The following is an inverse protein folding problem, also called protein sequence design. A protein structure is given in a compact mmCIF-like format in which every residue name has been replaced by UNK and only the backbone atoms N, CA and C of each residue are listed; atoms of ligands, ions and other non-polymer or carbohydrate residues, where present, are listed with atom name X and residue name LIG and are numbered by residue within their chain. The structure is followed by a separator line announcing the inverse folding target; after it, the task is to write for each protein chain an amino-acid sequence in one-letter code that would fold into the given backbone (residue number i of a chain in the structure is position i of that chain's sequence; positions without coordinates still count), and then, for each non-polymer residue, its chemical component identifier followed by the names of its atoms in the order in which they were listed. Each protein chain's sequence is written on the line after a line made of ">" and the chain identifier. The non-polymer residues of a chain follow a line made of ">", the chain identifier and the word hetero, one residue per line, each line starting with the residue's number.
data_IF_235151017461
#
_entry.id   IF_235151017461
#
_cell.length_a   1.000
_cell.length_b   1.000
_cell.length_c   1.000
_cell.angle_alpha   90.00
_cell.angle_beta   90.00
_cell.angle_gamma   90.00
#
_symmetry.space_group_name_H-M   'P 1'
#
loop_
_entity.id
_entity.type
_entity.pdbx_description
1 polymer ?
#
# COMPACT_ATOMS: atom_id res chain seq x y z
N UNK A 1 23.56 -15.84 -41.55
CA UNK A 1 22.69 -14.63 -42.25
C UNK A 1 21.57 -15.33 -41.88
N UNK A 2 20.97 -16.70 -41.93
CA UNK A 2 19.57 -16.68 -41.94
C UNK A 2 18.89 -17.06 -40.30
N UNK A 3 19.66 -17.11 -39.03
CA UNK A 3 19.51 -17.01 -37.84
C UNK A 3 19.20 -15.46 -37.20
N UNK A 4 19.36 -14.62 -38.36
CA UNK A 4 19.29 -13.59 -37.99
C UNK A 4 17.97 -13.11 -38.47
N UNK A 5 17.35 -13.72 -39.56
CA UNK A 5 15.99 -13.43 -39.99
C UNK A 5 15.31 -13.84 -39.65
N UNK A 6 15.19 -15.66 -38.57
CA UNK A 6 14.46 -15.78 -38.24
C UNK A 6 14.14 -15.36 -36.78
N UNK A 7 15.32 -14.67 -36.39
CA UNK A 7 14.75 -14.16 -35.18
C UNK A 7 14.62 -12.71 -35.42
N UNK A 8 14.57 -11.53 -36.47
CA UNK A 8 13.68 -10.74 -36.90
C UNK A 8 12.15 -11.19 -36.66
N UNK A 9 11.95 -12.06 -37.60
CA UNK A 9 10.29 -12.72 -37.97
C UNK A 9 9.91 -13.21 -36.72
N UNK A 10 10.47 -14.06 -36.21
CA UNK A 10 9.87 -14.24 -34.38
C UNK A 10 9.39 -13.20 -33.76
N UNK A 11 10.74 -12.27 -33.50
CA UNK A 11 10.36 -10.90 -32.80
C UNK A 11 9.24 -9.91 -33.18
N UNK A 12 9.37 -9.76 -34.71
CA UNK A 12 8.29 -9.52 -35.60
C UNK A 12 6.83 -9.80 -34.42
N UNK A 13 6.56 -10.83 -35.07
CA UNK A 13 5.06 -11.59 -34.63
C UNK A 13 4.74 -11.55 -32.77
N UNK A 14 5.93 -11.96 -32.28
CA UNK A 14 5.91 -11.15 -30.93
C UNK A 14 5.47 -10.26 -30.79
N UNK A 15 6.12 -8.77 -31.33
CA UNK A 15 5.36 -7.72 -30.82
C UNK A 15 4.20 -7.50 -31.69
N UNK A 16 3.93 -7.90 -32.80
CA UNK A 16 2.45 -7.74 -33.24
C UNK A 16 1.19 -8.35 -32.37
N UNK A 17 1.77 -9.47 -32.00
CA UNK A 17 0.72 -10.53 -30.50
C UNK A 17 0.25 -9.01 -29.22
N UNK A 18 1.79 -8.59 -29.17
CA UNK A 18 1.77 -8.00 -28.12
C UNK A 18 1.42 -6.48 -28.38
N UNK A 19 1.00 -5.78 -29.19
CA UNK A 19 0.17 -4.60 -29.67
C UNK A 19 -1.25 -4.79 -29.58
N UNK A 20 -1.54 -6.21 -29.78
CA UNK A 20 -2.88 -6.51 -29.69
C UNK A 20 -3.50 -6.95 -28.55
N UNK A 21 -2.83 -7.06 -27.69
CA UNK A 21 -2.88 -7.87 -26.52
C UNK A 21 -2.85 -9.07 -26.33
N UNK A 22 -2.38 -9.89 -27.36
CA UNK A 22 -2.95 -11.08 -27.28
C UNK A 22 -1.72 -12.21 -26.96
N UNK A 23 -0.93 -11.69 -26.81
CA UNK A 23 0.47 -12.73 -25.79
C UNK A 23 -0.03 -12.86 -24.89
N UNK A 24 0.30 -14.21 -24.94
CA UNK A 24 0.30 -15.31 -23.76
C UNK A 24 1.54 -15.16 -22.56
N UNK A 25 1.40 -13.92 -21.39
CA UNK A 25 1.75 -13.45 -20.49
C UNK A 25 1.34 -14.41 -19.11
N UNK A 26 2.00 -14.69 -18.14
CA UNK A 26 1.97 -14.75 -16.85
C UNK A 26 0.83 -13.51 -16.21
N UNK A 27 -0.59 -14.48 -16.28
CA UNK A 27 -1.31 -13.99 -15.11
C UNK A 27 -1.20 -13.63 -13.34
N UNK A 28 -1.41 -13.14 -12.86
CA UNK A 28 -1.78 -13.05 -11.86
C UNK A 28 -2.56 -13.55 -10.72
N UNK A 29 -2.20 -13.64 -9.75
CA UNK A 29 -3.61 -14.41 -8.66
C UNK A 29 -4.59 -13.80 -8.75
N UNK A 30 -6.04 -14.08 -9.13
CA UNK A 30 -7.21 -13.57 -9.31
C UNK A 30 -7.10 -13.65 -10.98
N UNK A 31 -6.47 -13.87 -11.64
CA UNK A 31 -6.54 -14.25 -13.48
C UNK A 31 -6.69 -15.00 -14.01
N UNK A 32 -7.51 -15.87 -14.57
CA UNK A 32 -7.16 -16.99 -15.02
C UNK A 32 -7.12 -17.10 -16.87
N UNK A 33 -6.79 -17.97 -17.30
CA UNK A 33 -6.59 -17.93 -18.75
C UNK A 33 -8.03 -18.98 -19.04
N UNK A 34 -8.99 -19.21 -19.55
CA UNK A 34 -10.08 -20.09 -19.65
C UNK A 34 -9.03 -21.22 -21.07
N UNK A 35 -10.14 -22.31 -21.82
CA UNK A 35 -9.56 -23.33 -22.59
C UNK A 35 -9.50 -22.47 -24.11
N UNK A 36 -9.78 -21.69 -24.24
CA UNK A 36 -9.82 -20.56 -25.19
C UNK A 36 -9.07 -19.52 -24.99
N UNK A 37 -8.48 -19.34 -24.28
CA UNK A 37 -7.24 -18.39 -23.87
C UNK A 37 -7.38 -16.94 -23.73
N UNK A 38 -9.06 -16.89 -23.53
CA UNK A 38 -9.91 -15.68 -23.09
C UNK A 38 -9.12 -15.18 -21.51
N UNK A 39 -9.00 -14.14 -20.53
CA UNK A 39 -8.85 -13.98 -19.15
C UNK A 39 -9.84 -13.77 -18.61
N UNK A 40 -10.15 -14.31 -17.24
CA UNK A 40 -11.51 -14.24 -16.59
C UNK A 40 -10.83 -13.75 -15.30
N UNK A 41 -11.85 -13.31 -14.30
CA UNK A 41 -11.59 -13.68 -12.98
C UNK A 41 -11.10 -14.75 -12.32
N UNK A 42 -10.76 -14.79 -11.54
CA UNK A 42 -10.63 -16.26 -10.54
C UNK A 42 -11.71 -16.93 -10.22
N UNK A 43 -12.19 -18.30 -10.58
CA UNK A 43 -13.41 -18.23 -10.16
C UNK A 43 -13.77 -18.48 -8.55
N UNK A 44 -12.67 -18.60 -7.73
CA UNK A 44 -12.62 -18.50 -6.46
C UNK A 44 -13.41 -17.13 -5.68
N UNK A 45 -14.39 -17.16 -5.01
CA UNK A 45 -14.93 -15.61 -4.75
C UNK A 45 -14.37 -15.24 -3.57
N UNK A 46 -13.67 -16.21 -2.86
CA UNK A 46 -12.35 -15.63 -1.30
C UNK A 46 -11.00 -14.88 -2.34
N UNK A 47 -10.97 -15.15 -3.31
CA UNK A 47 -9.49 -14.55 -4.10
C UNK A 47 -10.04 -13.68 -4.87
N UNK A 48 -10.82 -13.62 -5.44
CA UNK A 48 -11.75 -11.97 -5.41
C UNK A 48 -11.63 -11.41 -4.17
N UNK A 49 -12.41 -11.25 -3.83
CA UNK A 49 -12.72 -10.57 -2.59
C UNK A 49 -11.18 -10.35 -1.49
N UNK A 50 -10.97 -11.12 -1.21
CA UNK A 50 -9.19 -10.83 -0.55
C UNK A 50 -8.16 -9.79 -1.48
N UNK A 51 -8.43 -9.95 -2.88
CA UNK A 51 -7.74 -8.91 -3.93
C UNK A 51 -8.65 -7.26 -3.76
N UNK A 52 -9.50 -7.38 -3.74
CA UNK A 52 -10.28 -6.33 -3.52
C UNK A 52 -9.92 -5.68 -2.53
N UNK A 53 -10.17 -6.24 -1.53
CA UNK A 53 -9.64 -5.84 0.15
C UNK A 53 -8.66 -5.57 -0.09
N UNK A 54 -7.74 -5.68 -0.58
CA UNK A 54 -6.15 -5.36 -0.81
C UNK A 54 -6.07 -3.68 -1.01
N UNK A 55 -6.85 -3.94 -2.13
CA UNK A 55 -6.73 -2.53 -3.31
C UNK A 55 -7.44 -1.38 -2.28
N UNK A 56 -8.22 -1.79 -1.79
CA UNK A 56 -9.49 -0.90 -1.17
C UNK A 56 -8.85 -0.37 0.24
N UNK A 57 -8.33 -1.42 1.40
CA UNK A 57 -7.65 -0.95 2.19
C UNK A 57 -6.43 0.01 1.98
N UNK A 58 -5.13 -0.39 0.78
CA UNK A 58 -3.93 0.42 0.39
C UNK A 58 -4.70 1.79 -0.16
N UNK A 59 -5.99 2.24 -1.14
CA UNK A 59 -6.32 3.12 -1.30
C UNK A 59 -6.98 4.13 0.28
N UNK A 60 -7.28 3.79 1.08
CA UNK A 60 -7.83 4.18 2.52
C UNK A 60 -6.56 4.17 3.27
N UNK A 61 -6.07 3.30 3.49
CA UNK A 61 -4.50 3.47 4.62
C UNK A 61 -3.30 4.23 3.97
N UNK A 62 -3.26 4.42 2.66
CA UNK A 62 -2.02 5.02 2.29
C UNK A 62 -0.77 4.36 2.06
N UNK A 63 -0.72 3.68 2.77
CA UNK A 63 0.32 2.92 2.54
C UNK A 63 0.73 1.07 2.60
N UNK A 64 2.18 0.60 2.04
CA UNK A 64 1.92 -0.97 2.13
C UNK A 64 1.57 -1.59 3.26
N UNK A 65 2.99 -0.65 4.44
CA UNK A 65 3.30 -1.06 5.93
C UNK A 65 1.62 -0.87 6.78
N UNK A 66 0.96 -0.04 6.28
CA UNK A 66 -0.45 -0.23 7.14
C UNK A 66 -1.23 -1.30 6.83
N UNK A 67 -1.67 -1.66 5.59
CA UNK A 67 -1.62 -2.62 4.85
C UNK A 67 -1.69 -4.29 5.50
N UNK A 68 -0.45 -4.12 5.34
CA UNK A 68 0.26 -5.79 6.35
C UNK A 68 0.08 -5.86 7.66
N UNK A 69 0.12 -4.67 8.35
CA UNK A 69 -0.19 -4.46 9.63
C UNK A 69 -2.33 -5.15 10.02
N UNK A 70 -2.60 -4.57 9.20
CA UNK A 70 -3.84 -4.63 9.15
C UNK A 70 -4.71 -6.21 9.13
N UNK A 71 -3.61 -6.63 7.89
CA UNK A 71 -3.65 -8.28 7.79
C UNK A 71 -3.22 -9.15 8.21
N UNK A 72 -2.21 -8.87 8.90
CA UNK A 72 -1.14 -9.52 10.29
C UNK A 72 -2.36 -9.90 11.53
N UNK A 73 -2.84 -8.31 11.71
CA UNK A 73 -3.33 -8.55 13.00
C UNK A 73 -4.72 -9.36 12.96
N UNK A 74 -5.33 -9.18 11.90
CA UNK A 74 -6.13 -10.08 11.65
C UNK A 74 -5.95 -11.67 10.98
N UNK A 75 -4.89 -12.00 11.38
CA UNK A 75 -4.00 -13.23 10.88
C UNK A 75 -4.71 -13.48 9.19
N UNK A 76 -4.47 -12.69 8.46
CA UNK A 76 -5.34 -13.14 7.36
C UNK A 76 -4.06 -13.38 6.23
N UNK A 77 -4.32 -14.15 5.44
CA UNK A 77 -3.36 -14.62 4.28
C UNK A 77 -4.17 -13.96 3.42
N UNK A 78 -3.12 -14.00 2.08
CA UNK A 78 -3.34 -13.49 0.49
C UNK A 78 -3.00 -14.38 -0.46
N UNK A 79 -3.53 -14.31 -1.75
CA UNK A 79 -3.43 -15.05 -2.54
C UNK A 79 -2.02 -14.81 -3.67
N UNK A 80 -1.95 -15.98 -3.89
CA UNK A 80 -0.88 -16.19 -5.17
C UNK A 80 -0.79 -17.19 -6.34
N UNK A 81 -0.07 -17.11 -6.93
CA UNK A 81 0.60 -18.26 -7.84
C UNK A 81 1.56 -18.68 -7.66
N UNK A 82 1.89 -19.88 -7.54
CA UNK A 82 3.22 -20.60 -7.46
C UNK A 82 3.79 -20.93 -8.66
N UNK A 83 4.53 -21.85 -8.45
CA UNK A 83 5.14 -22.14 -10.16
C UNK A 83 4.83 -22.99 -11.30
N UNK A 84 3.41 -23.20 -10.40
CA UNK A 84 2.75 -24.56 -11.83
C UNK A 84 1.63 -24.01 -11.84
N UNK A 85 0.99 -22.20 -11.85
CA UNK A 85 0.13 -21.87 -11.58
C UNK A 85 -1.56 -22.12 -11.01
N UNK A 86 -0.86 -22.68 -9.99
CA UNK A 86 -1.75 -22.91 -8.63
C UNK A 86 -1.99 -21.95 -7.66
N UNK A 87 -3.45 -21.37 -7.16
CA UNK A 87 -3.23 -20.24 -6.39
C UNK A 87 -2.73 -21.10 -4.90
N UNK A 88 -2.02 -20.45 -3.83
CA UNK A 88 -1.66 -20.42 -2.80
C UNK A 88 -1.65 -19.62 -1.79
N UNK A 89 -2.11 -19.99 -0.82
CA UNK A 89 -2.66 -18.83 0.49
C UNK A 89 -1.10 -18.82 1.10
N UNK A 90 -0.58 -17.29 1.66
CA UNK A 90 0.64 -17.07 2.44
C UNK A 90 0.38 -15.89 3.09
N UNK A 91 1.40 -15.76 3.94
CA UNK A 91 1.37 -14.79 5.12
C UNK A 91 1.80 -13.45 4.41
N UNK A 92 1.02 -12.36 4.28
CA UNK A 92 1.61 -11.12 3.61
C UNK A 92 3.30 -10.45 3.77
N UNK A 93 3.87 -10.31 2.95
CA UNK A 93 4.87 -9.36 2.95
C UNK A 93 4.99 -8.38 2.18
N UNK A 94 5.94 -7.50 2.54
CA UNK A 94 5.91 -6.09 1.73
C UNK A 94 6.15 -5.78 0.07
N UNK A 95 7.19 -6.96 -0.05
CA UNK A 95 7.40 -7.27 -1.54
C UNK A 95 6.49 -7.89 -2.32
N UNK A 96 5.47 -8.84 -1.20
CA UNK A 96 3.96 -9.46 -2.10
C UNK A 96 3.21 -8.26 -2.62
N UNK A 97 2.94 -7.41 -1.72
CA UNK A 97 1.44 -6.91 -1.84
C UNK A 97 2.26 -5.43 -2.74
N UNK A 98 3.51 -4.91 -2.80
CA UNK A 98 3.79 -3.82 -3.72
C UNK A 98 4.07 -4.69 -4.56
N UNK A 99 4.23 -6.43 -5.23
CA UNK A 99 4.27 -6.71 -6.33
C UNK A 99 2.40 -6.63 -6.93
N UNK A 100 1.70 -6.44 -5.86
CA UNK A 100 0.12 -6.57 -6.63
C UNK A 100 -0.07 -5.31 -6.52
N UNK A 101 0.33 -4.49 -5.97
CA UNK A 101 -0.22 -2.91 -6.24
C UNK A 101 0.28 -2.44 -7.10
N UNK A 102 2.01 -3.14 -7.58
CA UNK A 102 2.16 -2.48 -9.16
C UNK A 102 1.95 -3.31 -10.43
N UNK A 103 1.00 -4.08 -10.63
CA UNK A 103 0.28 -5.06 -11.25
C UNK A 103 -0.67 -4.57 -12.35
N UNK A 104 -0.09 -4.25 -13.36
CA UNK A 104 -1.41 -2.90 -14.04
C UNK A 104 -2.39 -4.37 -14.76
N UNK A 105 -2.01 -5.60 -14.56
CA UNK A 105 -3.52 -6.16 -14.65
C UNK A 105 -3.92 -6.54 -14.09
N UNK A 106 -3.96 -5.97 -13.21
CA UNK A 106 -5.46 -5.82 -12.25
C UNK A 106 -5.92 -4.91 -12.65
N UNK A 107 -5.88 -4.09 -13.28
CA UNK A 107 -6.43 -2.70 -13.50
C UNK A 107 -6.80 -2.65 -15.12
N UNK A 108 -6.74 -3.95 -15.49
CA UNK A 108 -7.60 -4.34 -16.35
C UNK A 108 -6.33 -4.48 -17.76
N UNK A 109 -5.35 -4.19 -17.62
CA UNK A 109 -4.20 -3.59 -18.52
C UNK A 109 -3.15 -4.69 -18.94
N UNK A 110 -3.03 -5.56 -20.37
CA UNK A 110 -1.89 -5.59 -20.73
C UNK A 110 -0.72 -4.91 -21.07
N UNK A 111 0.57 -5.44 -20.42
CA UNK A 111 1.73 -4.66 -20.56
C UNK A 111 3.12 -5.30 -21.18
N UNK A 112 3.39 -4.65 -22.10
CA UNK A 112 4.84 -5.42 -22.60
C UNK A 112 5.90 -4.83 -22.58
N UNK A 113 7.16 -5.26 -21.83
CA UNK A 113 8.21 -4.27 -21.98
C UNK A 113 8.37 -3.66 -21.06
N UNK A 114 7.93 -4.26 -19.75
CA UNK A 114 8.23 -3.51 -18.36
C UNK A 114 9.77 -3.33 -18.09
N UNK A 115 10.64 -4.60 -18.41
CA UNK A 115 12.25 -4.56 -17.97
C UNK A 115 12.93 -4.79 -19.42
N UNK A 116 13.77 -3.59 -19.07
CA UNK A 116 15.36 -4.34 -19.77
C UNK A 116 16.22 -4.37 -20.04
N UNK A 117 16.96 -5.36 -20.54
CA UNK A 117 18.25 -5.93 -20.34
C UNK A 117 19.30 -4.79 -20.49
N UNK A 118 20.17 -4.56 -19.38
CA UNK A 118 20.93 -3.91 -19.25
C UNK A 118 22.70 -4.50 -20.22
N UNK A 119 23.17 -3.65 -20.00
CA UNK A 119 24.58 -4.19 -20.74
C UNK A 119 25.55 -5.10 -19.99
N UNK A 120 25.20 -4.36 -18.62
CA UNK A 120 25.87 -5.17 -16.94
C UNK A 120 25.48 -6.28 -17.00
N UNK A 121 26.48 -7.03 -16.76
CA UNK A 121 26.26 -8.30 -15.66
C UNK A 121 26.72 -8.77 -14.44
N UNK A 122 25.88 -9.47 -13.74
CA UNK A 122 26.43 -9.47 -12.51
C UNK A 122 27.57 -10.32 -12.41
N UNK A 123 28.62 -10.91 -11.61
CA UNK A 123 29.56 -11.56 -11.09
C UNK A 123 29.57 -13.06 -11.81
N UNK A 124 28.47 -13.52 -11.81
CA UNK A 124 27.84 -14.67 -12.08
C UNK A 124 27.41 -14.80 -13.65
N UNK A 125 27.51 -13.83 -14.14
CA UNK A 125 27.90 -13.84 -15.92
C UNK A 125 25.83 -13.60 -16.24
N UNK A 126 25.32 -13.48 -15.17
CA UNK A 126 24.36 -13.10 -15.79
C UNK A 126 23.52 -11.87 -15.89
N UNK A 127 22.91 -11.10 -16.88
CA UNK A 127 22.23 -10.08 -17.41
C UNK A 127 21.22 -9.41 -16.21
N UNK A 128 21.65 -8.33 -16.20
CA UNK A 128 21.56 -7.14 -15.17
C UNK A 128 20.18 -7.25 -16.09
N UNK A 129 18.60 -6.63 -15.32
CA UNK A 129 17.32 -6.46 -15.80
C UNK A 129 16.98 -5.17 -15.26
N UNK A 130 17.13 -4.23 -15.64
CA UNK A 130 16.23 -2.84 -14.93
C UNK A 130 14.55 -3.00 -15.35
N UNK A 131 13.97 -2.39 -14.24
CA UNK A 131 12.18 -2.34 -14.20
C UNK A 131 12.17 -1.19 -15.28
N UNK A 132 11.49 -0.47 -16.32
CA UNK A 132 11.20 0.47 -16.86
C UNK A 132 9.75 1.55 -15.81
N UNK A 133 9.97 2.65 -16.02
CA UNK A 133 8.93 3.27 -15.56
C UNK A 133 7.61 3.13 -16.10
N UNK A 134 6.78 3.43 -16.39
CA UNK A 134 5.31 3.09 -16.99
C UNK A 134 5.47 4.25 -18.14
N UNK A 135 5.95 4.85 -18.04
CA UNK A 135 6.07 6.13 -19.08
C UNK A 135 6.65 5.70 -20.35
N UNK A 136 7.82 4.65 -20.16
CA UNK A 136 8.68 3.72 -21.17
C UNK A 136 8.30 2.58 -21.33
N UNK A 137 6.71 2.32 -20.97
CA UNK A 137 6.56 0.92 -20.81
C UNK A 137 6.10 0.51 -22.82
N UNK A 138 6.65 -0.33 -23.21
CA UNK A 138 6.83 -0.16 -24.69
C UNK A 138 5.05 -0.93 -25.32
N UNK A 139 4.53 -1.31 -24.71
CA UNK A 139 3.13 -1.86 -25.03
C UNK A 139 1.95 -1.98 -23.85
N UNK A 140 1.33 -0.67 -23.94
CA UNK A 140 -0.30 -0.99 -23.09
C UNK A 140 -1.21 -0.97 -23.72
N UNK A 141 -1.90 -1.84 -23.50
CA UNK A 141 -3.66 -1.95 -23.66
C UNK A 141 -4.16 -2.19 -22.25
N UNK A 142 -5.27 -1.23 -22.45
CA UNK A 142 -6.09 -1.12 -21.76
C UNK A 142 -7.22 -1.89 -22.10
N UNK A 143 -8.36 -1.90 -20.65
CA UNK A 143 -9.32 -2.85 -20.58
C UNK A 143 -9.37 -4.14 -21.84
N UNK A 144 -7.96 -4.95 -21.61
CA UNK A 144 -7.74 -6.52 -21.86
C UNK A 144 -8.17 -7.37 -21.27
N UNK A 145 -7.97 -7.32 -19.70
CA UNK A 145 -8.65 -8.33 -18.44
C UNK A 145 -9.69 -7.59 -17.56
N UNK A 146 -10.35 -8.51 -17.11
CA UNK A 146 -11.38 -7.78 -16.01
C UNK A 146 -10.45 -7.32 -15.16
N UNK A 147 -11.08 -6.35 -14.95
CA UNK A 147 -10.35 -5.20 -14.06
C UNK A 147 -11.00 -5.35 -12.48
N UNK A 148 -9.99 -5.29 -11.56
CA UNK A 148 -10.41 -5.35 -9.89
C UNK A 148 -10.41 -3.73 -8.91
N UNK A 149 -9.86 -2.89 -10.13
CA UNK A 149 -9.81 -1.45 -10.03
C UNK A 149 -9.92 -0.89 -11.47
N UNK A 150 -10.09 0.29 -11.57
CA UNK A 150 -9.90 1.22 -12.91
C UNK A 150 -8.49 1.49 -13.40
N UNK A 151 -8.30 2.03 -14.14
CA UNK A 151 -6.95 2.50 -14.56
C UNK A 151 -6.38 3.97 -14.02
N UNK A 152 -7.64 4.35 -13.63
CA UNK A 152 -6.89 5.91 -12.73
C UNK A 152 -7.03 5.71 -11.67
N UNK A 153 -7.36 5.17 -11.12
CA UNK A 153 -7.53 4.54 -9.40
C UNK A 153 -6.05 3.80 -9.66
N UNK A 154 -5.71 2.77 -10.61
CA UNK A 154 -3.92 2.66 -10.90
C UNK A 154 -3.14 3.35 -10.80
N UNK A 155 -3.33 4.05 -11.72
CA UNK A 155 -2.23 5.16 -11.63
C UNK A 155 -2.15 6.30 -10.43
N UNK A 156 -3.29 6.85 -9.67
CA UNK A 156 -3.10 7.57 -8.23
C UNK A 156 -2.39 5.96 -7.15
N UNK A 157 -2.32 5.17 -7.45
CA UNK A 157 -1.88 3.77 -6.58
C UNK A 157 -0.12 3.92 -7.06
N UNK A 158 0.08 4.26 -8.17
CA UNK A 158 1.22 4.41 -8.27
C UNK A 158 2.15 5.23 -7.97
N UNK A 159 1.37 6.55 -8.11
CA UNK A 159 1.71 7.79 -7.79
C UNK A 159 2.26 7.94 -6.07
N UNK A 160 0.82 7.67 -5.19
CA UNK A 160 1.04 6.94 -4.12
C UNK A 160 1.93 6.17 -3.38
N UNK A 161 2.53 5.16 -4.23
CA UNK A 161 3.65 3.94 -3.78
C UNK A 161 4.98 5.04 -4.36
N UNK A 162 4.86 6.29 -4.82
CA UNK A 162 6.27 6.76 -5.46
C UNK A 162 6.55 7.63 -4.41
N UNK A 163 5.59 8.11 -3.53
CA UNK A 163 5.42 9.66 -2.68
C UNK A 163 5.85 8.59 -1.63
N UNK A 164 5.53 7.76 -1.57
CA UNK A 164 5.49 6.77 0.10
C UNK A 164 7.11 6.42 0.41
N UNK A 165 7.77 6.10 -1.08
CA UNK A 165 8.77 6.15 -1.14
C UNK A 165 10.08 6.94 -1.10
N UNK A 166 10.59 7.25 0.20
CA UNK A 166 11.56 8.26 1.19
C UNK A 166 13.26 7.98 0.35
N UNK A 167 12.98 8.05 -0.56
CA UNK A 167 14.67 8.58 -1.63
C UNK A 167 14.89 9.68 -1.26
N UNK A 168 15.31 9.84 -0.16
CA UNK A 168 16.13 11.11 0.31
C UNK A 168 17.25 11.90 0.03
N UNK A 169 17.50 11.34 -1.39
CA UNK A 169 18.73 11.74 -2.26
C UNK A 169 18.36 11.74 -3.62
N UNK A 170 17.38 10.78 -4.28
CA UNK A 170 17.10 11.26 -5.69
C UNK A 170 16.24 11.76 -6.18
N UNK A 171 15.07 11.57 -5.25
CA UNK A 171 12.76 11.86 -5.71
C UNK A 171 12.54 13.08 -5.09
N UNK A 172 13.45 13.40 -3.93
CA UNK A 172 12.78 14.33 -2.95
C UNK A 172 11.51 14.18 -2.52
N UNK A 173 10.91 12.68 -3.01
CA UNK A 173 9.50 12.56 -2.67
C UNK A 173 9.19 12.64 -0.76
N UNK A 174 8.10 12.91 -0.68
CA UNK A 174 7.74 13.57 0.47
C UNK A 174 7.73 12.10 1.76
N UNK A 175 8.08 10.90 1.10
CA UNK A 175 7.92 9.39 1.97
C UNK A 175 6.91 9.34 2.85
N UNK A 176 6.36 7.93 3.39
CA UNK A 176 5.70 7.35 3.96
C UNK A 176 5.45 8.73 5.07
N UNK A 177 4.19 9.39 5.93
CA UNK A 177 4.04 9.26 7.49
C UNK A 177 4.96 8.24 8.60
N UNK A 178 5.64 8.72 9.14
CA UNK A 178 6.19 7.89 10.13
C UNK A 178 5.67 8.69 12.14
N UNK A 179 5.95 7.58 12.78
CA UNK A 179 5.37 7.99 14.12
C UNK A 179 6.70 8.92 14.95
N UNK A 180 6.14 9.50 15.33
CA UNK A 180 7.21 10.48 15.80
C UNK A 180 6.71 12.05 16.25
N UNK A 181 6.85 13.28 16.77
CA UNK A 181 6.72 14.19 17.65
C UNK A 181 7.13 15.57 16.35
N UNK A 182 7.45 14.84 15.51
CA UNK A 182 8.08 16.12 14.57
C UNK A 182 6.64 16.08 13.59
N UNK A 183 5.61 16.85 13.09
CA UNK A 183 4.37 16.93 12.64
C UNK A 183 5.13 17.43 10.91
N UNK A 184 5.61 17.98 10.84
CA UNK A 184 5.83 18.01 9.55
C UNK A 184 6.99 17.16 8.79
N UNK A 185 7.57 16.10 9.22
CA UNK A 185 8.66 15.51 8.88
C UNK A 185 8.52 15.03 7.54
N UNK A 186 8.83 14.65 6.58
CA UNK A 186 8.87 14.66 5.41
C UNK A 186 8.30 15.54 4.23
N UNK A 187 7.70 16.96 5.21
CA UNK A 187 7.38 18.37 4.34
C UNK A 187 8.20 19.18 3.87
N UNK A 188 9.17 19.02 5.36
CA UNK A 188 9.78 20.34 5.57
C UNK A 188 10.92 20.61 4.37
N UNK A 189 11.09 21.38 3.76
CA UNK A 189 12.58 22.43 2.95
C UNK A 189 12.68 23.21 3.14
N UNK A 190 14.47 23.15 3.09
CA UNK A 190 15.25 24.09 4.01
C UNK A 190 14.90 25.41 3.00
N UNK A 191 15.03 26.46 3.64
CA UNK A 191 14.74 28.04 2.83
C UNK A 191 15.92 28.87 1.80
N UNK A 192 16.90 27.97 2.45
CA UNK A 192 18.33 28.86 2.29
C UNK A 192 18.97 27.60 1.38
N UNK A 193 18.87 26.29 1.06
CA UNK A 193 19.13 25.89 -0.11
C UNK A 193 18.46 24.75 -0.66
N UNK A 194 17.16 25.10 -1.14
CA UNK A 194 16.01 24.93 -1.28
C UNK A 194 15.82 23.26 -0.72
N UNK A 195 16.55 22.40 -0.51
CA UNK A 195 16.76 21.01 0.10
C UNK A 195 15.87 20.28 1.19
N UNK A 196 15.38 18.85 0.98
CA UNK A 196 14.29 18.51 1.96
C UNK A 196 14.92 18.35 2.78
N UNK A 197 14.56 19.12 4.10
CA UNK A 197 14.62 18.78 5.88
C UNK A 197 14.88 16.91 6.09
N UNK A 198 15.56 16.82 7.06
CA UNK A 198 15.18 15.50 7.98
C UNK A 198 14.96 15.75 9.35
N UNK A 199 14.44 15.14 10.09
CA UNK A 199 14.12 15.29 11.68
C UNK A 199 15.12 14.05 12.54
N UNK A 200 15.90 15.00 13.38
CA UNK A 200 16.14 14.58 14.65
C UNK A 200 15.84 14.83 16.18
N UNK A 201 15.64 13.55 16.77
CA UNK A 201 15.31 13.68 18.19
C UNK A 201 16.20 13.79 19.03
N UNK A 202 17.55 13.85 19.33
CA UNK A 202 18.62 13.52 19.76
C UNK A 202 18.14 14.81 21.32
N UNK A 203 18.22 15.96 21.31
CA UNK A 203 17.99 16.98 22.57
C UNK A 203 16.69 17.70 21.94
N UNK A 204 15.42 17.16 22.09
CA UNK A 204 14.58 17.41 21.12
C UNK A 204 14.11 17.67 19.67
N UNK A 205 13.14 17.65 19.54
CA UNK A 205 12.84 17.49 17.71
C UNK A 205 13.19 18.66 17.12
N UNK A 206 14.30 18.47 15.46
CA UNK A 206 15.13 19.41 14.90
C UNK A 206 14.55 19.16 13.53
N UNK A 207 14.06 20.32 12.64
CA UNK A 207 14.23 19.80 11.30
C UNK A 207 15.98 20.14 10.75
N UNK A 208 16.48 19.40 10.56
CA UNK A 208 17.37 19.44 9.75
C UNK A 208 18.22 19.06 8.08
N UNK A 209 18.74 19.96 7.94
CA UNK A 209 19.24 19.94 6.49
C UNK A 209 20.53 19.88 6.50
N UNK A 210 20.97 18.47 6.40
CA UNK A 210 22.07 17.90 6.16
C UNK A 210 22.86 17.30 4.76
N UNK A 211 22.23 18.39 3.55
CA UNK A 211 22.67 18.01 2.51
C UNK A 211 24.18 18.25 2.34
N UNK A 212 24.41 19.79 2.49
CA UNK A 212 25.62 20.02 2.50
C UNK A 212 26.98 19.13 2.92
N UNK A 213 26.06 18.60 4.63
CA UNK A 213 27.28 17.72 5.28
C UNK A 213 27.63 16.39 4.61
N UNK A 214 25.96 15.64 3.92
CA UNK A 214 26.13 14.88 3.31
C UNK A 214 26.62 14.25 1.93
N UNK A 215 26.75 15.73 1.10
CA UNK A 215 27.35 15.79 -0.35
C UNK A 215 28.70 16.07 -0.26
N UNK A 216 29.25 16.82 0.59
CA UNK A 216 30.09 17.62 0.51
C UNK A 216 31.30 17.77 1.67
N UNK A 217 30.82 16.56 2.53
CA UNK A 217 31.83 17.04 4.04
C UNK A 217 31.19 18.23 4.54
N UNK A 218 30.90 19.34 4.09
CA UNK A 218 30.75 20.38 5.53
C UNK A 218 29.62 20.62 6.02
N UNK A 219 29.64 21.19 6.95
CA UNK A 219 28.61 21.86 7.60
C UNK A 219 27.58 21.64 7.65
N UNK A 220 26.15 21.41 8.51
CA UNK A 220 24.75 21.46 8.22
C UNK A 220 24.27 22.75 7.77
N UNK A 221 23.71 22.71 6.69
CA UNK A 221 22.79 24.38 6.28
C UNK A 221 22.50 24.81 6.99
N UNK A 222 21.27 24.10 7.79
CA UNK A 222 20.07 24.64 8.60
C UNK A 222 19.84 23.79 10.03
N UNK A 223 19.29 24.16 10.87
CA UNK A 223 19.19 23.25 12.11
C UNK A 223 17.74 24.70 12.91
N UNK A 224 16.56 23.90 12.70
CA UNK A 224 15.84 24.52 13.17
C UNK A 224 14.52 23.39 14.32
N UNK A 225 14.47 24.36 15.29
CA UNK A 225 13.37 23.78 16.44
C UNK A 225 12.11 23.43 15.49
N UNK A 226 11.61 22.36 15.65
CA UNK A 226 10.68 21.19 14.99
C UNK A 226 9.11 22.17 15.70
N UNK A 227 9.48 22.05 17.11
CA UNK A 227 8.04 22.11 18.28
C UNK A 227 7.18 23.41 17.67
N UNK A 228 7.94 24.60 18.23
CA UNK A 228 7.55 25.75 17.69
C UNK A 228 7.05 26.41 16.63
N UNK A 229 7.61 25.29 15.27
CA UNK A 229 7.03 25.45 13.90
C UNK A 229 6.03 24.43 13.78
N UNK A 230 5.95 23.34 14.37
CA UNK A 230 5.17 22.82 14.02
C UNK A 230 3.82 23.18 14.87
N UNK A 231 3.83 23.52 16.10
CA UNK A 231 2.93 24.76 16.87
C UNK A 231 2.01 25.57 16.03
N UNK A 232 3.07 26.37 16.03
CA UNK A 232 2.29 27.47 14.61
C UNK A 232 1.63 26.67 12.98
N UNK A 233 1.95 25.84 12.64
CA UNK A 233 1.47 25.79 11.76
C UNK A 233 0.08 24.35 11.61
N UNK A 234 -0.03 23.77 12.90
CA UNK A 234 -0.77 23.16 13.84
C UNK A 234 -2.22 24.11 13.96
N UNK A 235 -1.11 25.19 14.67
CA UNK A 235 -2.41 26.69 14.85
C UNK A 235 -3.36 27.03 13.39
N UNK A 236 -2.43 27.06 12.67
CA UNK A 236 -3.08 27.50 11.17
C UNK A 236 -3.79 26.54 10.52
N UNK A 237 -3.77 25.73 10.71
CA UNK A 237 -4.49 23.94 10.29
C UNK A 237 -6.30 24.51 11.16
N UNK A 238 -6.27 24.11 12.18
CA UNK A 238 -6.72 24.54 13.18
C UNK A 238 -8.08 25.58 12.84
N UNK A 239 -7.10 26.48 12.55
CA UNK A 239 -7.90 28.04 12.43
C UNK A 239 -8.18 28.09 11.16
N UNK A 240 -7.88 27.08 9.93
CA UNK A 240 -8.47 27.05 8.80
C UNK A 240 -9.66 25.94 8.77
N UNK A 241 -9.48 24.94 9.74
CA UNK A 241 -10.24 24.09 9.49
C UNK A 241 -12.16 24.38 10.18
N UNK A 242 -12.81 24.38 9.16
CA UNK A 242 -14.19 24.84 9.27
C UNK A 242 -15.19 23.86 10.50
N UNK A 243 -16.09 23.84 10.96
CA UNK A 243 -16.81 22.71 11.84
C UNK A 243 -17.55 22.06 10.95
N UNK A 244 -17.89 22.10 9.52
CA UNK A 244 -17.80 21.07 8.16
C UNK A 244 -16.79 20.11 8.14
N UNK A 245 -15.86 20.68 7.76
CA UNK A 245 -14.42 19.29 7.83
C UNK A 245 -14.78 18.00 9.20
N UNK A 246 -14.74 18.66 10.40
CA UNK A 246 -15.22 18.17 11.39
C UNK A 246 -16.34 17.00 11.50
N UNK A 247 -17.37 17.94 10.47
CA UNK A 247 -18.41 16.48 10.23
C UNK A 247 -18.13 15.88 9.16
N UNK A 248 -17.38 16.02 7.93
CA UNK A 248 -16.65 14.80 7.27
C UNK A 248 -15.92 14.46 7.87
N UNK A 249 -14.79 14.17 8.71
CA UNK A 249 -14.48 13.63 9.77
C UNK A 249 -14.92 12.35 10.61
N UNK A 250 -15.96 12.72 10.82
CA UNK A 250 -17.12 11.88 11.28
C UNK A 250 -18.17 10.93 10.36
N UNK A 251 -18.38 11.31 8.86
CA UNK A 251 -18.52 10.37 7.66
C UNK A 251 -17.44 9.28 7.43
N UNK A 252 -16.19 9.62 8.20
CA UNK A 252 -15.17 9.28 8.05
C UNK A 252 -15.22 7.91 8.96
N UNK A 253 -15.71 7.84 9.63
CA UNK A 253 -16.32 6.70 10.97
C UNK A 253 -17.43 5.47 10.16
N UNK A 254 -18.21 6.38 9.20
CA UNK A 254 -18.84 5.08 8.24
C UNK A 254 -17.82 4.42 7.45
N UNK A 255 -16.99 5.08 6.51
CA UNK A 255 -15.80 4.85 5.98
C UNK A 255 -14.89 3.46 6.42
N UNK A 256 -14.70 4.10 7.84
CA UNK A 256 -13.90 2.96 8.71
C UNK A 256 -14.48 1.55 9.50
N UNK A 257 -16.05 2.12 9.85
CA UNK A 257 -16.99 0.88 9.81
C UNK A 257 -17.30 -0.15 8.68
N UNK A 258 -17.21 0.36 7.31
CA UNK A 258 -17.32 -0.21 5.66
C UNK A 258 -15.88 -0.98 5.82
N UNK A 259 -14.48 -0.33 6.23
CA UNK A 259 -13.18 -1.01 6.41
C UNK A 259 -13.49 -2.53 6.98
N UNK A 260 -13.84 -2.11 8.79
CA UNK A 260 -13.75 -3.36 9.23
C UNK A 260 -14.58 -4.08 8.92
N UNK A 261 -15.75 -4.26 8.81
CA UNK A 261 -16.93 -5.19 7.91
C UNK A 261 -16.15 -5.51 7.17
N UNK A 262 -15.81 -5.16 6.11
CA UNK A 262 -14.74 -5.88 4.82
C UNK A 262 -13.64 -6.67 5.14
N UNK A 263 -12.86 -6.26 6.54
CA UNK A 263 -12.01 -7.36 6.85
C UNK A 263 -12.64 -8.55 7.59
N UNK A 264 -13.30 -8.47 8.50
CA UNK A 264 -14.14 -9.10 9.16
C UNK A 264 -14.93 -10.16 8.39
N UNK A 265 -15.38 -9.89 7.03
CA UNK A 265 -15.97 -10.39 5.92
C UNK A 265 -15.07 -11.64 5.64
N UNK A 266 -13.90 -11.17 5.16
CA UNK A 266 -13.06 -11.46 4.78
C UNK A 266 -11.99 -12.87 5.32
N UNK A 267 -12.34 -12.80 6.92
CA UNK A 267 -12.19 -13.64 7.81
C UNK A 267 -12.77 -14.77 8.35
N UNK A 268 -14.20 -14.51 8.03
CA UNK A 268 -15.03 -15.44 7.44
C UNK A 268 -14.88 -16.68 6.69
N UNK A 269 -14.66 -15.85 5.52
CA UNK A 269 -14.19 -16.47 4.41
C UNK A 269 -12.71 -17.42 4.75
N UNK A 270 -11.75 -16.99 5.22
CA UNK A 270 -10.58 -17.78 5.66
C UNK A 270 -11.08 -18.85 6.55
N UNK A 271 -11.80 -18.19 7.13
CA UNK A 271 -11.88 -19.38 8.07
C UNK A 271 -13.04 -20.61 7.07
N UNK A 272 -13.81 -20.54 6.62
CA UNK A 272 -14.50 -21.47 5.68
C UNK A 272 -13.59 -22.21 5.06
N UNK A 273 -12.52 -21.68 4.07
CA UNK A 273 -11.79 -22.00 3.35
C UNK A 273 -10.94 -23.03 4.14
N UNK A 274 -9.83 -22.44 5.55
CA UNK A 274 -9.55 -23.45 6.47
C UNK A 274 -10.57 -24.72 6.91
N UNK A 275 -11.72 -24.36 6.80
CA UNK A 275 -12.69 -25.38 7.37
C UNK A 275 -13.10 -26.78 6.29
N UNK A 276 -13.00 -26.32 5.32
CA UNK A 276 -12.86 -26.91 4.13
C UNK A 276 -11.74 -27.90 4.01
N UNK A 277 -10.56 -27.17 4.22
CA UNK A 277 -9.36 -27.77 3.91
C UNK A 277 -9.23 -28.69 4.92
N UNK A 278 -9.18 -28.81 6.59
CA UNK A 278 -9.17 -29.69 7.19
C UNK A 278 -10.16 -31.01 6.94
N UNK A 279 -11.62 -30.96 6.27
CA UNK A 279 -12.30 -31.98 6.67
C UNK A 279 -11.85 -32.60 5.25
N UNK A 280 -11.34 -31.94 3.50
CA UNK A 280 -10.13 -32.79 3.05
C UNK A 280 -9.13 -33.59 3.61
N UNK A 281 -8.22 -32.68 4.39
CA UNK A 281 -7.30 -33.46 4.72
C UNK A 281 -7.65 -34.77 5.85
N UNK A 282 -8.69 -35.08 6.38
CA UNK A 282 -9.63 -35.71 6.97
C UNK A 282 -9.81 -36.75 6.56
N UNK A 283 -10.84 -36.48 5.42
CA UNK A 283 -11.01 -37.77 4.22
C UNK A 283 -10.00 -38.25 3.37
N UNK A 284 -8.69 -37.58 2.94
CA UNK A 284 -7.70 -38.03 2.30
C UNK A 284 -7.38 -39.06 3.48
N UNK A 285 -6.69 -38.54 4.31
CA UNK A 285 -5.96 -39.26 6.18
C UNK A 285 -7.44 -40.86 5.98
N UNK A 286 -8.80 -40.81 6.37
CA UNK A 286 -9.19 -42.11 6.70
C UNK A 286 -8.90 -42.95 5.35
N UNK A 287 -9.20 -42.49 4.16
CA UNK A 287 -9.22 -43.10 3.04
C UNK A 287 -7.75 -44.32 2.45
N UNK A 288 -6.09 -44.04 3.58
CA UNK A 288 -4.98 -44.13 3.22
C UNK A 288 -5.40 -45.83 4.06
N UNK A 289 -4.72 -46.56 3.35
CA UNK A 289 -4.11 -47.87 3.77
C UNK A 289 -3.15 -47.80 4.33
N UNK A 290 -3.67 -48.53 5.82
CA UNK A 290 -2.43 -48.41 7.12
C UNK A 290 -1.29 -48.62 6.98
N UNK A 291 -1.25 -49.55 6.37
CA UNK A 291 0.17 -50.75 5.71
C UNK A 291 0.80 -49.65 4.89
N UNK A 292 0.62 -48.77 4.36
CA UNK A 292 1.31 -47.58 3.77
C UNK A 292 1.77 -46.68 4.77
N UNK A 293 2.35 -46.64 5.91
CA UNK A 293 2.62 -46.25 6.88
C UNK A 293 3.37 -44.90 6.77
N UNK A 294 4.53 -44.59 6.21
CA UNK A 294 4.96 -43.32 5.42
C UNK A 294 3.82 -42.75 5.26
N UNK A 295 2.96 -42.81 4.01
CA UNK A 295 1.66 -42.15 3.70
C UNK A 295 0.67 -41.77 4.65
N UNK A 296 0.09 -42.50 5.48
CA UNK A 296 -0.52 -42.25 6.65
C UNK A 296 0.36 -41.14 7.00
N UNK A 297 1.41 -40.94 8.08
CA UNK A 297 1.99 -40.60 8.48
C UNK A 297 1.83 -39.12 8.19
N UNK A 298 2.49 -39.35 7.04
CA UNK A 298 2.57 -37.75 6.13
C UNK A 298 0.53 -37.05 6.23
N UNK A 299 -0.15 -37.51 5.86
CA UNK A 299 -1.90 -37.27 5.70
C UNK A 299 -2.01 -36.86 7.22
N UNK A 300 -1.87 -37.59 8.03
CA UNK A 300 -2.00 -37.17 9.81
C UNK A 300 -1.06 -36.04 10.33
N UNK A 301 -0.09 -35.47 9.48
CA UNK A 301 0.96 -34.24 9.63
C UNK A 301 -0.10 -33.04 8.78
N UNK A 302 -0.31 -33.78 7.67
CA UNK A 302 -1.30 -32.47 6.90
C UNK A 302 -2.54 -31.99 7.79
N UNK A 303 -3.21 -32.76 8.10
CA UNK A 303 -4.38 -33.05 8.61
C UNK A 303 -4.68 -32.25 9.99
N UNK A 304 -3.42 -32.84 11.29
CA UNK A 304 -3.08 -31.73 11.81
C UNK A 304 -3.04 -30.09 12.27
N UNK A 305 -2.05 -30.22 10.70
CA UNK A 305 -1.73 -28.82 10.17
C UNK A 305 -2.78 -28.00 10.01
N UNK A 306 -3.85 -28.39 9.32
CA UNK A 306 -5.27 -27.98 8.80
C UNK A 306 -5.47 -27.30 9.80
N UNK A 307 -5.85 -28.23 10.80
CA UNK A 307 -6.68 -28.18 12.35
C UNK A 307 -6.36 -27.39 12.89
N UNK A 308 -4.73 -27.44 13.17
CA UNK A 308 -4.03 -26.26 13.96
C UNK A 308 -4.50 -24.62 13.20
N UNK A 309 -4.37 -24.88 12.08
CA UNK A 309 -4.63 -23.40 11.38
C UNK A 309 -6.23 -23.38 11.16
N UNK A 310 -6.69 -23.83 11.34
CA UNK A 310 -8.74 -23.61 10.96
C UNK A 310 -8.59 -22.83 12.80
N UNK A 311 -8.11 -23.75 13.99
CA UNK A 311 -8.07 -23.00 15.36
C UNK A 311 -7.23 -22.19 15.45
N UNK A 312 -6.46 -21.66 15.42
CA UNK A 312 -5.67 -20.47 15.19
C UNK A 312 -6.98 -19.11 14.49
N UNK A 313 -7.45 -19.69 13.23
CA UNK A 313 -7.73 -18.26 12.90
C UNK A 313 -9.49 -17.93 13.60
N UNK A 314 -10.19 -19.15 14.04
CA UNK A 314 -11.26 -19.13 14.68
C UNK A 314 -11.21 -18.52 16.21
N UNK A 315 -10.05 -18.54 17.18
CA UNK A 315 -9.63 -17.90 18.49
C UNK A 315 -9.17 -16.35 18.00
N UNK A 316 -8.56 -16.23 16.71
CA UNK A 316 -8.32 -15.00 16.50
C UNK A 316 -9.44 -14.09 16.41
N UNK A 317 -10.42 -14.34 15.67
CA UNK A 317 -11.53 -13.61 15.39
C UNK A 317 -12.65 -13.43 16.71
N UNK A 318 -12.28 -14.60 17.04
CA UNK A 318 -12.95 -15.10 18.57
C UNK A 318 -12.75 -13.64 19.39
N UNK A 319 -11.39 -13.88 19.83
CA UNK A 319 -11.32 -12.83 20.43
C UNK A 319 -11.17 -11.62 20.14
N UNK A 320 -10.72 -11.14 18.83
CA UNK A 320 -11.10 -9.81 17.88
C UNK A 320 -12.42 -9.21 18.54
N UNK A 321 -13.61 -10.29 18.05
CA UNK A 321 -15.15 -10.05 18.71
C UNK A 321 -15.30 -9.69 19.81
N UNK A 322 -14.79 -10.34 21.02
CA UNK A 322 -14.58 -9.66 22.11
C UNK A 322 -13.81 -8.87 22.42
N UNK A 323 -12.97 -8.29 22.31
CA UNK A 323 -12.24 -6.65 22.31
C UNK A 323 -13.11 -5.82 21.62
N UNK A 324 -13.67 -6.33 20.74
CA UNK A 324 -14.75 -4.79 19.62
C UNK A 324 -15.74 -4.80 20.42
N UNK A 325 -16.63 -5.95 21.16
CA UNK A 325 -17.70 -5.97 22.54
C UNK A 325 -17.45 -5.05 23.84
N UNK A 326 -16.37 -4.79 23.49
CA UNK A 326 -15.63 -4.21 25.05
C UNK A 326 -15.34 -2.69 24.61
N UNK A 327 -15.12 -2.40 23.43
CA UNK A 327 -15.07 -0.82 23.04
C UNK A 327 -16.28 -0.73 22.89
N UNK A 328 -16.67 0.71 23.56
CA UNK A 328 -18.00 1.30 23.61
C UNK A 328 -17.98 1.98 22.68
N UNK A 329 -18.83 1.68 21.81
CA UNK A 329 -19.43 2.70 20.32
C UNK A 329 -20.12 3.78 20.81
N UNK A 330 -19.19 4.93 20.85
CA UNK A 330 -19.99 6.64 20.94
C UNK A 330 -21.22 6.75 20.78
N UNK A 331 -22.26 6.96 21.19
CA UNK A 331 -23.49 7.30 21.56
C UNK A 331 -23.85 8.29 20.50
N UNK A 332 -24.95 8.44 19.74
CA UNK A 332 -24.95 9.77 18.80
C UNK A 332 -25.52 10.87 19.57
N UNK A 333 -25.10 11.23 21.00
CA UNK A 333 -25.01 11.86 22.25
C UNK A 333 -23.88 12.16 22.08
N UNK A 334 -22.74 11.21 22.70
CA UNK A 334 -21.10 11.40 23.12
C UNK A 334 -20.93 11.68 21.48
N UNK A 335 -21.33 11.59 20.06
CA UNK A 335 -20.71 12.15 18.99
C UNK A 335 -21.14 13.14 19.07
N UNK A 336 -22.43 13.93 18.93
CA UNK A 336 -22.39 15.31 19.62
C UNK A 336 -21.85 16.38 19.91
N UNK A 337 -21.70 15.51 21.10
CA UNK A 337 -20.76 16.34 22.69
C UNK A 337 -19.27 16.32 22.05
N UNK A 338 -18.94 15.44 20.80
CA UNK A 338 -17.75 15.49 20.54
C UNK A 338 -17.36 16.29 18.99
N UNK A 339 -18.35 16.80 18.35
CA UNK A 339 -18.57 17.79 17.12
C UNK A 339 -18.96 19.33 17.95
N UNK A 340 -19.28 18.95 19.11
CA UNK A 340 -19.41 20.51 19.90
C UNK A 340 -18.26 20.75 20.66
N UNK A 341 -17.11 19.83 21.11
CA UNK A 341 -16.09 20.17 21.56
C UNK A 341 -15.18 20.36 20.53
N UNK A 342 -15.54 19.82 19.36
CA UNK A 342 -15.10 20.73 18.04
C UNK A 342 -13.84 21.67 18.46
N UNK A 343 -14.64 22.59 19.06
CA UNK A 343 -14.19 24.16 18.49
C UNK A 343 -13.02 24.36 19.54
N UNK A 344 -12.88 23.17 21.00
CA UNK A 344 -11.94 22.80 21.62
C UNK A 344 -10.47 21.68 21.82
N UNK A 345 -10.87 21.41 20.25
CA UNK A 345 -9.73 20.07 19.90
C UNK A 345 -7.75 21.03 19.58
N UNK A 346 -7.79 22.29 19.56
CA UNK A 346 -6.72 22.73 19.59
C UNK A 346 -6.05 22.97 20.94
N UNK A 347 -6.93 23.05 22.32
CA UNK A 347 -6.48 23.11 23.62
C UNK A 347 -6.42 21.12 23.75
N UNK A 348 -6.93 20.61 23.30
CA UNK A 348 -6.97 19.07 23.31
C UNK A 348 -5.86 18.00 22.61
N UNK A 349 -5.21 18.96 21.39
CA UNK A 349 -4.20 18.82 21.02
C UNK A 349 -2.57 19.32 21.71
N UNK A 350 -2.93 20.40 22.72
CA UNK A 350 -2.03 20.70 23.02
C UNK A 350 -1.55 20.04 24.75
N UNK A 351 -2.30 19.10 25.08
CA UNK A 351 -2.11 18.16 26.01
C UNK A 351 -1.18 16.73 26.30
N UNK A 352 -0.36 16.47 26.90
CA UNK A 352 0.83 15.92 26.87
C UNK A 352 0.55 14.58 27.02
N UNK A 353 -0.96 14.66 27.57
CA UNK A 353 -0.91 13.02 28.28
C UNK A 353 -1.81 11.74 27.20
N UNK A 354 -1.87 12.67 25.76
CA UNK A 354 -2.50 11.93 24.67
C UNK A 354 -1.45 11.74 23.37
N UNK A 355 -1.03 10.26 23.41
CA UNK A 355 -0.36 9.98 22.34
C UNK A 355 -1.25 9.70 21.10
N UNK A 356 -1.57 10.87 20.64
CA UNK A 356 -2.02 10.46 19.21
C UNK A 356 -0.97 10.50 18.39
N UNK A 357 -1.26 9.66 17.31
CA UNK A 357 -0.65 9.67 15.97
C UNK A 357 -0.91 10.83 14.75
N UNK A 358 0.08 11.78 15.45
CA UNK A 358 0.06 13.05 15.35
C UNK A 358 0.65 13.74 13.53
N UNK A 359 1.29 12.73 13.53
CA UNK A 359 1.70 13.15 11.89
C UNK A 359 0.80 12.54 11.07
N UNK A 360 -0.48 11.98 10.75
CA UNK A 360 -0.59 11.92 9.64
C UNK A 360 -1.89 12.38 9.44
N UNK A 361 -2.83 13.06 10.06
CA UNK A 361 -4.09 13.45 9.38
C UNK A 361 -3.79 14.62 9.14
N UNK A 362 -3.08 15.65 9.58
CA UNK A 362 -2.60 16.64 9.37
C UNK A 362 -2.31 17.10 7.83
N UNK A 363 -0.78 15.77 7.85
CA UNK A 363 -0.41 16.00 6.38
C UNK A 363 -1.73 15.65 5.05
N UNK A 364 -2.62 14.47 5.44
CA UNK A 364 -3.48 14.53 4.47
C UNK A 364 -4.42 15.60 3.87
N UNK A 365 -4.83 16.37 5.05
CA UNK A 365 -5.61 17.36 4.39
C UNK A 365 -4.80 18.74 3.88
N UNK A 366 -3.03 18.71 4.33
CA UNK A 366 -2.73 20.09 3.95
C UNK A 366 -2.44 20.08 2.65
N UNK A 367 -2.95 18.54 1.82
CA UNK A 367 -2.57 18.32 -0.05
C UNK A 367 -3.88 19.07 -0.49
N UNK A 368 -5.21 18.75 0.44
CA UNK A 368 -6.22 19.10 -0.65
C UNK A 368 -6.77 20.63 -0.28
N UNK A 369 -5.75 21.58 0.53
CA UNK A 369 -5.68 23.06 0.50
C UNK A 369 -4.67 23.28 -0.73
N UNK A 370 -4.18 22.49 -1.16
CA UNK A 370 -2.85 23.03 -1.94
C UNK A 370 -3.24 22.22 -3.76
N UNK A 371 -3.79 22.04 -3.99
CA UNK A 371 -4.66 21.78 -5.25
C UNK A 371 -4.59 23.15 -5.85
N UNK A 372 -3.93 23.34 -7.23
CA UNK A 372 -3.97 24.45 -7.92
C UNK A 372 -5.38 24.50 -8.78
N UNK A 373 -6.42 23.58 -8.55
CA UNK A 373 -7.70 24.05 -9.04
C UNK A 373 -8.43 25.17 -8.39
N UNK A 374 -8.24 25.28 -7.63
CA UNK A 374 -8.81 26.69 -6.46
C UNK A 374 -7.97 27.88 -6.46
N UNK A 375 -8.33 29.05 -7.77
CA UNK A 375 -7.30 29.88 -8.15
C UNK A 375 -7.27 30.51 -7.18
N UNK A 376 -6.15 30.66 -6.32
CA UNK A 376 -5.17 31.70 -5.30
C UNK A 376 -4.60 32.26 -6.49
N UNK A 377 -3.64 33.74 -5.46
CA UNK A 377 -2.79 34.22 -6.79
C UNK A 377 -1.72 33.82 -6.63
N UNK A 378 -0.91 33.69 -7.65
CA UNK A 378 0.62 33.59 -7.73
C UNK A 378 0.96 34.32 -7.20
N UNK A 379 1.68 34.92 -6.11
CA UNK A 379 2.67 36.13 -5.72
C UNK A 379 4.16 35.61 -6.49
N UNK A 380 4.42 36.77 -7.24
CA UNK A 380 5.54 36.65 -8.44
C UNK A 380 6.33 37.18 -7.10
N UNK A 381 7.37 35.97 -6.69
CA UNK A 381 8.29 36.09 -5.47
C UNK A 381 9.72 36.09 -6.43
N UNK A 382 10.15 37.14 -6.74
CA UNK A 382 11.37 37.91 -7.53
C UNK A 382 12.49 37.91 -6.08
N UNK A 383 13.21 36.68 -6.02
CA UNK A 383 14.16 36.75 -4.88
C UNK A 383 15.11 37.62 -5.17
N UNK A 384 15.39 38.60 -5.91
CA UNK A 384 16.18 39.63 -5.94
C UNK A 384 15.94 41.06 -5.04
N UNK A 385 14.78 41.29 -4.87
CA UNK A 385 14.39 42.45 -4.14
C UNK A 385 14.68 42.94 -2.84
N UNK A 386 14.94 42.33 -1.92
CA UNK A 386 15.55 42.39 -0.83
C UNK A 386 16.56 42.47 -0.12
N UNK A 387 17.26 43.02 -0.71
CA UNK A 387 19.27 43.76 -0.58
C UNK A 387 18.87 44.86 -0.31
N UNK A 388 18.56 45.54 0.23
CA UNK A 388 18.28 46.99 1.14
C UNK A 388 17.46 47.74 2.08
N UNK A 389 17.02 47.27 2.95
CA UNK A 389 17.29 47.71 4.65
C UNK A 389 17.64 46.83 5.56
#
# INVERSE_FOLDING_TARGET
>A
MELHTLRGRLTAGLLSKAERGELALLLPAGLERDANGVVMKDSNQEVQDRIALIFSAFWELGTVGKVIRSLRDRALTIPRRNRFGDVVWRVPTASMLAGMLKNPAYAGAFVYGRTQSCHARYASGKIISRRRPMAEWKIVVKDRYPAYLDWERYERIQTMLTDNHAEYRRNQTRGAPRDGAAVLQGIVWCGRCGHKMGVEYKNGNRYVCNFLARSQGGALCQHLPADPIDARVVEAFFAAASPAELAELMHAKDARQQADEAFERAEEQQIKRLRYQALLAERQYDRVDPDNRLIAAELERRWERALRELRQAEDALERRRAMQSQSDDLTPTEQNDFIAAGSQLPEFWQRPDIEWGRTESLNTQLDRQSDPATGGPRSDYDPHRLARR
#
